data_IF_598366655427
#
_entry.id   IF_598366655427
#
_cell.length_a   1.000
_cell.length_b   1.000
_cell.length_c   1.000
_cell.angle_alpha   90.00
_cell.angle_beta   90.00
_cell.angle_gamma   90.00
#
_symmetry.space_group_name_H-M   'P 1'
#
loop_
_entity.id
_entity.type
_entity.pdbx_description
1 polymer ?
#
# COMPACT_ATOMS: atom_id res chain seq x y z
N UNK A 1 -62.08 6.72 -23.29
CA UNK A 1 -61.76 5.02 -23.03
C UNK A 1 -61.55 4.23 -24.05
N UNK A 2 -60.34 3.80 -24.26
CA UNK A 2 -59.19 2.67 -25.34
C UNK A 2 -59.52 1.32 -24.14
N UNK A 3 -60.14 0.20 -24.57
CA UNK A 3 -59.86 -0.75 -24.32
C UNK A 3 -58.94 -1.93 -24.95
N UNK A 4 -57.75 -2.12 -24.16
CA UNK A 4 -56.68 -2.36 -25.24
C UNK A 4 -56.88 -4.32 -24.64
N UNK A 5 -57.20 -5.29 -25.94
CA UNK A 5 -56.98 -6.51 -25.55
C UNK A 5 -56.09 -6.94 -25.02
N UNK A 6 -56.41 -7.69 -24.04
CA UNK A 6 -55.04 -9.16 -23.41
C UNK A 6 -55.64 -10.20 -24.72
N UNK A 7 -54.39 -10.21 -25.39
CA UNK A 7 -54.20 -11.66 -26.72
C UNK A 7 -53.26 -12.19 -26.10
N UNK A 8 -53.40 -13.46 -25.46
CA UNK A 8 -52.61 -14.96 -26.02
C UNK A 8 -50.82 -14.64 -25.99
N UNK A 9 -50.43 -14.96 -24.50
CA UNK A 9 -49.42 -15.80 -24.23
C UNK A 9 -49.49 -17.39 -24.22
N UNK A 10 -50.57 -17.61 -23.91
CA UNK A 10 -50.83 -18.98 -23.70
C UNK A 10 -51.00 -20.07 -25.09
N UNK A 11 -50.75 -19.36 -26.46
CA UNK A 11 -50.91 -20.77 -27.51
C UNK A 11 -49.72 -21.26 -28.09
N UNK A 12 -48.44 -20.90 -27.35
CA UNK A 12 -47.11 -21.40 -27.79
C UNK A 12 -46.87 -22.78 -26.97
N UNK A 13 -47.35 -22.95 -25.51
CA UNK A 13 -46.62 -23.79 -24.95
C UNK A 13 -46.97 -25.38 -25.28
N UNK A 14 -48.56 -25.18 -25.85
CA UNK A 14 -49.25 -26.93 -26.10
C UNK A 14 -48.93 -27.16 -28.04
N UNK A 15 -47.67 -26.38 -28.57
CA UNK A 15 -47.18 -27.14 -29.90
C UNK A 15 -46.04 -27.92 -29.71
N UNK A 16 -45.55 -27.98 -28.51
CA UNK A 16 -43.81 -28.29 -28.46
C UNK A 16 -43.82 -29.72 -27.93
N UNK A 17 -44.89 -29.77 -27.36
CA UNK A 17 -45.31 -31.16 -26.23
C UNK A 17 -46.21 -33.02 -27.63
N UNK A 18 -46.01 -31.97 -29.06
CA UNK A 18 -46.50 -33.88 -29.53
C UNK A 18 -45.57 -34.20 -30.55
N UNK A 19 -44.17 -33.70 -30.92
CA UNK A 19 -43.37 -34.17 -31.74
C UNK A 19 -42.09 -35.20 -30.91
N UNK A 20 -42.21 -35.84 -29.81
CA UNK A 20 -41.06 -36.74 -29.25
C UNK A 20 -42.00 -38.16 -29.11
N UNK A 21 -42.44 -38.86 -30.31
CA UNK A 21 -42.63 -39.93 -30.27
C UNK A 21 -42.17 -40.63 -31.23
N UNK A 22 -40.81 -40.63 -30.89
CA UNK A 22 -40.14 -41.89 -32.08
C UNK A 22 -38.74 -42.48 -31.32
N UNK A 23 -38.69 -43.43 -30.84
CA UNK A 23 -37.48 -44.29 -30.84
C UNK A 23 -37.13 -44.57 -28.99
N UNK A 24 -37.81 -45.22 -28.88
CA UNK A 24 -37.31 -46.00 -27.37
C UNK A 24 -36.79 -47.53 -27.90
N UNK A 25 -35.40 -47.25 -28.28
CA UNK A 25 -34.55 -48.27 -28.28
C UNK A 25 -35.19 -49.69 -28.04
N UNK A 26 -35.54 -50.58 -28.42
CA UNK A 26 -35.92 -52.46 -27.72
C UNK A 26 -34.61 -52.31 -26.67
N UNK A 27 -35.48 -52.23 -25.98
CA UNK A 27 -34.28 -52.56 -24.15
C UNK A 27 -33.85 -54.04 -24.34
N UNK A 28 -32.81 -54.31 -25.22
CA UNK A 28 -32.07 -54.93 -25.06
C UNK A 28 -32.05 -55.70 -23.46
N UNK A 29 -32.23 -57.13 -23.50
CA UNK A 29 -32.30 -57.94 -21.84
C UNK A 29 -31.11 -57.53 -21.49
N UNK A 30 -31.30 -57.03 -20.18
CA UNK A 30 -30.03 -56.23 -19.56
C UNK A 30 -29.69 -58.06 -18.94
N UNK A 31 -28.51 -58.42 -19.23
CA UNK A 31 -28.05 -59.76 -18.23
C UNK A 31 -28.59 -58.94 -16.83
N UNK A 32 -29.18 -59.75 -16.37
CA UNK A 32 -29.55 -59.63 -14.69
C UNK A 32 -28.55 -60.06 -14.01
N UNK A 33 -27.70 -59.23 -13.73
CA UNK A 33 -26.11 -59.61 -13.15
C UNK A 33 -26.87 -60.50 -11.92
N UNK A 34 -26.22 -61.68 -12.18
CA UNK A 34 -26.32 -62.74 -10.52
C UNK A 34 -26.12 -62.03 -9.42
N UNK A 35 -26.99 -62.12 -8.41
CA UNK A 35 -26.53 -61.80 -7.37
C UNK A 35 -25.73 -61.82 -7.08
N UNK A 36 -24.63 -60.80 -6.87
CA UNK A 36 -23.51 -60.46 -6.29
C UNK A 36 -23.03 -61.21 -4.74
N UNK A 37 -22.99 -61.64 -3.93
CA UNK A 37 -22.54 -62.14 -2.78
C UNK A 37 -21.36 -60.94 -2.21
N UNK A 38 -22.12 -59.73 -1.32
CA UNK A 38 -20.81 -58.84 -0.49
C UNK A 38 -20.17 -59.72 0.40
N UNK A 39 -20.72 -60.58 1.50
CA UNK A 39 -20.16 -61.12 2.54
C UNK A 39 -20.23 -62.81 2.57
N UNK A 40 -19.03 -63.00 1.94
CA UNK A 40 -18.95 -65.10 1.54
C UNK A 40 -18.99 -65.60 2.63
N UNK A 41 -19.09 -64.80 4.02
CA UNK A 41 -19.20 -65.60 5.80
C UNK A 41 -20.38 -65.48 6.17
N UNK A 42 -21.53 -64.95 5.68
CA UNK A 42 -22.57 -64.64 6.22
C UNK A 42 -23.77 -65.70 5.20
N UNK A 43 -24.76 -66.09 5.85
CA UNK A 43 -25.81 -66.88 5.57
C UNK A 43 -26.82 -65.95 4.50
N UNK A 44 -26.89 -66.78 3.38
CA UNK A 44 -27.81 -66.21 2.09
C UNK A 44 -26.68 -65.38 1.07
N UNK A 45 -27.53 -64.57 0.09
CA UNK A 45 -27.05 -63.76 -0.49
C UNK A 45 -27.07 -62.14 -0.67
N UNK A 46 -26.26 -61.73 -0.20
CA UNK A 46 -26.33 -60.33 0.45
C UNK A 46 -26.09 -59.52 -0.48
N UNK A 47 -26.48 -58.72 -1.29
CA UNK A 47 -26.14 -57.28 -2.65
C UNK A 47 -25.29 -56.84 -1.83
N UNK A 48 -25.60 -56.03 -0.79
CA UNK A 48 -24.78 -55.34 -0.09
C UNK A 48 -24.18 -55.25 1.59
N UNK A 49 -23.13 -55.26 1.99
CA UNK A 49 -22.74 -55.50 3.52
C UNK A 49 -23.86 -55.15 4.30
N UNK A 50 -24.79 -55.88 5.36
CA UNK A 50 -25.45 -55.96 6.35
C UNK A 50 -25.31 -54.88 6.91
N UNK A 51 -26.11 -54.38 7.99
CA UNK A 51 -26.30 -53.25 8.81
C UNK A 51 -25.42 -53.93 10.02
N UNK A 52 -24.68 -53.11 10.28
CA UNK A 52 -23.53 -53.39 11.45
C UNK A 52 -22.67 -54.23 11.12
N UNK A 53 -21.78 -54.81 9.67
CA UNK A 53 -20.91 -54.98 9.27
C UNK A 53 -20.49 -54.13 8.47
N UNK A 54 -18.96 -54.75 8.18
CA UNK A 54 -18.09 -53.73 7.04
C UNK A 54 -17.84 -54.94 6.41
N UNK A 55 -17.31 -55.17 5.31
CA UNK A 55 -16.52 -55.93 4.11
C UNK A 55 -15.04 -55.40 4.34
N UNK A 56 -14.61 -56.72 4.47
CA UNK A 56 -12.67 -56.57 4.48
C UNK A 56 -12.33 -57.13 3.16
N UNK A 57 -11.28 -56.25 2.51
CA UNK A 57 -10.80 -56.95 0.77
C UNK A 57 -10.36 -58.22 0.90
N UNK A 58 -10.81 -58.94 1.74
CA UNK A 58 -11.03 -60.86 1.25
C UNK A 58 -12.26 -61.21 1.01
N UNK A 59 -13.07 -60.31 1.05
CA UNK A 59 -14.63 -60.78 0.78
C UNK A 59 -15.58 -61.05 2.07
N UNK A 60 -14.88 -61.21 2.96
CA UNK A 60 -15.72 -61.45 4.50
C UNK A 60 -16.04 -60.19 4.77
N UNK A 61 -17.28 -60.32 6.07
CA UNK A 61 -17.67 -59.09 6.61
C UNK A 61 -17.68 -59.51 7.74
N UNK A 62 -16.90 -58.32 8.41
CA UNK A 62 -16.73 -58.07 10.49
C UNK A 62 -17.75 -57.61 10.40
N UNK A 63 -18.19 -57.72 12.15
CA UNK A 63 -18.60 -56.65 12.58
C UNK A 63 -18.26 -55.41 12.72
N UNK A 64 -18.61 -54.35 12.84
CA UNK A 64 -18.40 -52.86 12.65
C UNK A 64 -18.42 -52.72 14.40
N UNK A 65 -16.99 -52.55 15.13
CA UNK A 65 -16.46 -52.39 15.85
C UNK A 65 -16.69 -51.24 16.56
N UNK A 66 -18.00 -50.82 16.97
CA UNK A 66 -18.46 -49.42 17.66
C UNK A 66 -17.80 -49.43 18.84
N UNK A 67 -16.35 -49.83 19.17
CA UNK A 67 -15.50 -49.56 20.63
C UNK A 67 -15.41 -47.88 20.12
N UNK A 68 -15.22 -47.24 21.24
CA UNK A 68 -15.00 -45.74 20.99
C UNK A 68 -13.57 -45.25 21.36
N UNK A 69 -12.90 -45.22 19.90
CA UNK A 69 -11.36 -45.04 19.85
C UNK A 69 -11.00 -43.90 20.78
N UNK A 70 -10.10 -44.14 21.20
CA UNK A 70 -9.33 -43.69 22.67
C UNK A 70 -8.39 -42.76 22.33
N UNK A 71 -8.81 -41.08 22.14
CA UNK A 71 -7.71 -40.07 21.39
C UNK A 71 -6.88 -39.83 22.46
N UNK A 72 -6.78 -39.95 23.53
CA UNK A 72 -6.01 -39.63 24.39
C UNK A 72 -5.86 -40.68 25.73
N UNK A 73 -4.87 -41.70 25.71
CA UNK A 73 -4.31 -42.94 26.51
C UNK A 73 -3.97 -42.72 27.74
N UNK A 74 -3.27 -41.61 27.51
CA UNK A 74 -2.86 -40.72 29.01
C UNK A 74 -3.81 -40.31 29.64
N UNK A 75 -4.63 -39.80 29.48
CA UNK A 75 -5.97 -39.51 30.61
C UNK A 75 -7.08 -40.57 30.88
N UNK A 76 -7.50 -40.67 32.17
CA UNK A 76 -8.17 -41.83 32.51
C UNK A 76 -9.60 -41.51 32.13
N UNK A 77 -10.60 -42.38 31.40
CA UNK A 77 -11.60 -42.69 30.09
C UNK A 77 -11.48 -42.56 29.29
N UNK A 78 -12.31 -43.16 28.27
CA UNK A 78 -12.06 -43.17 27.07
C UNK A 78 -12.36 -41.78 26.11
N UNK A 79 -11.87 -41.28 25.61
CA UNK A 79 -11.82 -40.07 24.78
C UNK A 79 -12.43 -40.14 23.10
N UNK A 80 -13.46 -40.16 22.55
CA UNK A 80 -13.73 -39.89 21.26
C UNK A 80 -12.78 -38.42 20.78
N UNK A 81 -12.73 -37.85 21.50
CA UNK A 81 -11.66 -36.35 20.75
C UNK A 81 -10.55 -35.85 21.70
N UNK A 82 -10.18 -35.53 21.22
CA UNK A 82 -8.75 -34.94 21.88
C UNK A 82 -9.64 -33.39 23.22
N UNK A 83 -9.74 -33.80 24.72
CA UNK A 83 -10.53 -32.53 25.50
C UNK A 83 -10.18 -31.40 25.26
N UNK A 84 -10.80 -30.22 25.60
CA UNK A 84 -10.95 -29.05 25.67
C UNK A 84 -9.13 -28.60 26.33
N UNK A 85 -8.82 -27.59 26.13
CA UNK A 85 -7.49 -27.27 26.48
C UNK A 85 -6.26 -28.33 26.80
N UNK A 86 -6.52 -29.11 25.25
CA UNK A 86 -4.91 -30.14 25.12
C UNK A 86 -5.08 -30.42 24.08
N UNK A 87 -3.81 -30.74 23.47
CA UNK A 87 -3.36 -31.03 22.38
C UNK A 87 -2.22 -32.20 22.05
N UNK A 88 -2.00 -33.35 21.17
CA UNK A 88 -1.27 -34.32 20.76
C UNK A 88 0.03 -33.68 21.03
N UNK A 89 0.94 -33.92 21.67
CA UNK A 89 2.19 -34.10 21.33
C UNK A 89 2.73 -34.78 20.01
N UNK A 90 4.44 -34.72 20.05
CA UNK A 90 4.68 -35.94 18.91
C UNK A 90 4.80 -37.58 18.98
N UNK A 91 4.71 -37.83 20.39
CA UNK A 91 4.32 -39.26 20.44
C UNK A 91 2.90 -39.24 20.84
N UNK A 92 1.95 -38.53 20.18
CA UNK A 92 0.44 -38.90 20.79
C UNK A 92 0.03 -39.12 21.65
N UNK A 93 0.46 -38.62 23.16
CA UNK A 93 0.03 -38.18 24.23
C UNK A 93 -0.62 -36.73 23.85
N UNK A 94 -1.75 -36.94 24.98
CA UNK A 94 -2.67 -35.77 25.14
C UNK A 94 -1.95 -34.71 26.41
N UNK A 95 -1.38 -33.23 26.10
CA UNK A 95 -0.38 -32.58 26.81
C UNK A 95 -1.31 -31.29 26.87
N UNK A 96 -1.67 -30.55 28.28
CA UNK A 96 -2.18 -29.38 28.26
C UNK A 96 -2.16 -28.34 27.43
N UNK A 97 -2.70 -27.57 26.89
CA UNK A 97 -2.49 -26.28 26.28
C UNK A 97 -1.98 -25.43 27.20
N UNK A 98 -0.41 -25.18 27.29
CA UNK A 98 0.50 -24.11 28.40
C UNK A 98 0.28 -22.80 27.35
N UNK A 99 -1.40 -22.35 27.45
CA UNK A 99 -1.84 -20.64 27.20
C UNK A 99 -0.72 -20.07 28.30
N UNK A 100 1.04 -20.34 28.50
CA UNK A 100 0.90 -18.96 29.31
C UNK A 100 0.61 -17.31 29.09
N UNK A 101 -0.10 -16.74 30.17
CA UNK A 101 -0.76 -15.79 30.01
C UNK A 101 0.46 -14.87 29.69
N UNK A 102 0.50 -13.88 28.51
CA UNK A 102 1.01 -13.00 27.91
C UNK A 102 1.70 -11.96 29.20
N UNK A 103 3.28 -12.34 29.46
CA UNK A 103 4.14 -11.65 30.53
C UNK A 103 4.08 -10.10 30.15
N UNK A 104 3.57 -9.41 30.81
CA UNK A 104 3.24 -7.69 30.56
C UNK A 104 4.55 -7.03 30.36
N UNK A 105 4.91 -6.91 29.39
CA UNK A 105 6.47 -6.00 28.88
C UNK A 105 6.35 -4.63 29.82
N UNK A 106 5.15 -4.25 29.75
CA UNK A 106 4.91 -2.84 30.26
C UNK A 106 4.07 -2.28 31.76
N UNK A 107 4.71 -3.24 32.56
CA UNK A 107 4.00 -3.20 34.20
C UNK A 107 3.34 -1.40 34.44
N UNK A 108 3.53 -0.23 34.08
CA UNK A 108 3.75 1.21 34.15
C UNK A 108 2.21 1.48 33.36
N UNK A 109 1.46 0.68 32.23
CA UNK A 109 0.83 1.20 31.30
C UNK A 109 -0.18 0.43 31.46
N UNK A 110 -1.41 0.82 31.80
CA UNK A 110 -2.50 0.32 31.89
C UNK A 110 -3.04 -0.52 30.80
N UNK A 111 -3.09 -2.11 30.90
CA UNK A 111 -3.35 -3.26 30.20
C UNK A 111 -2.76 -4.42 30.13
N UNK A 112 -2.93 -5.61 29.81
CA UNK A 112 -1.17 -6.67 29.55
C UNK A 112 -0.68 -6.18 28.16
N UNK A 113 0.50 -6.45 27.89
CA UNK A 113 1.13 -5.77 27.02
C UNK A 113 2.01 -7.27 26.38
N UNK A 114 1.94 -7.91 25.61
CA UNK A 114 2.61 -8.65 25.22
C UNK A 114 3.65 -8.24 24.07
N UNK A 115 3.86 -6.85 24.22
CA UNK A 115 4.74 -6.04 23.57
C UNK A 115 4.95 -5.08 23.80
N UNK A 116 5.91 -4.16 23.53
CA UNK A 116 6.28 -2.59 23.57
C UNK A 116 5.40 -1.73 23.11
N UNK A 117 4.72 -1.27 23.72
CA UNK A 117 3.66 -0.44 22.75
C UNK A 117 4.74 0.66 21.78
N UNK A 118 4.09 1.55 20.71
CA UNK A 118 4.84 2.02 19.36
C UNK A 118 4.50 3.48 20.42
N UNK A 119 6.24 3.95 19.72
CA UNK A 119 6.98 5.10 20.76
C UNK A 119 7.12 4.91 21.75
N UNK A 120 7.26 3.89 22.53
CA UNK A 120 7.79 3.45 24.25
C UNK A 120 8.96 2.47 24.07
N UNK A 121 9.99 2.83 24.71
CA UNK A 121 11.17 1.94 24.98
C UNK A 121 11.09 1.52 26.56
N UNK A 122 11.91 0.67 26.98
CA UNK A 122 12.02 -0.63 27.94
C UNK A 122 13.24 0.28 28.77
N UNK A 123 12.93 1.13 29.85
CA UNK A 123 14.03 1.59 31.00
C UNK A 123 14.61 0.97 31.66
N UNK A 124 15.74 0.63 32.45
CA UNK A 124 16.81 0.19 33.17
C UNK A 124 15.90 -0.77 34.61
N UNK A 125 14.51 -0.03 35.12
CA UNK A 125 13.88 -0.43 35.79
C UNK A 125 13.14 -1.31 35.13
N UNK A 126 12.53 -1.35 34.18
CA UNK A 126 11.57 -2.39 33.32
C UNK A 126 10.29 -1.75 33.12
N UNK A 127 10.25 -0.36 33.08
CA UNK A 127 9.09 0.60 32.65
C UNK A 127 9.31 0.90 31.12
N UNK A 128 8.12 1.35 30.53
CA UNK A 128 8.19 1.23 28.85
C UNK A 128 7.85 3.32 29.34
N UNK A 129 9.22 3.97 29.09
CA UNK A 129 8.85 5.49 28.95
C UNK A 129 9.10 5.58 27.39
N UNK A 130 8.20 6.53 26.99
CA UNK A 130 8.05 7.53 25.75
C UNK A 130 9.09 7.82 25.47
N UNK A 131 9.83 7.14 23.86
CA UNK A 131 10.76 7.64 22.77
C UNK A 131 11.42 8.67 23.17
N UNK A 132 12.13 9.73 23.76
CA UNK A 132 12.56 10.86 23.55
C UNK A 132 12.90 11.14 22.29
N UNK A 133 12.50 11.43 20.95
CA UNK A 133 12.98 12.12 19.57
C UNK A 133 14.10 12.79 19.97
N UNK A 134 15.19 12.57 20.10
CA UNK A 134 16.05 13.74 20.64
C UNK A 134 16.02 14.48 18.95
N UNK A 135 15.58 15.52 19.35
CA UNK A 135 15.78 16.73 18.22
C UNK A 135 17.33 16.52 17.80
N UNK A 136 17.97 15.80 16.39
CA UNK A 136 19.21 15.64 16.30
C UNK A 136 19.24 16.31 15.07
N UNK A 137 19.46 17.95 15.54
CA UNK A 137 19.62 19.03 14.98
C UNK A 137 20.90 19.46 15.55
N UNK A 138 22.33 19.57 14.94
CA UNK A 138 23.40 20.53 15.62
C UNK A 138 23.17 21.95 15.36
N UNK A 139 22.67 22.88 16.10
CA UNK A 139 22.58 24.03 15.35
C UNK A 139 23.80 24.85 14.90
N UNK A 140 23.75 25.08 13.85
CA UNK A 140 25.04 25.44 13.54
C UNK A 140 25.12 27.08 13.63
N UNK A 141 24.12 28.04 13.38
CA UNK A 141 24.13 29.32 14.03
C UNK A 141 22.71 29.83 15.21
N UNK A 142 23.46 29.74 16.24
CA UNK A 142 22.95 29.93 17.45
C UNK A 142 22.54 31.40 17.59
N UNK A 143 22.88 31.93 16.55
CA UNK A 143 21.99 33.75 16.91
C UNK A 143 21.03 34.18 16.31
N UNK A 144 20.37 32.68 15.44
CA UNK A 144 19.08 32.98 14.03
C UNK A 144 17.91 32.13 15.25
N UNK A 145 17.24 32.27 14.83
CA UNK A 145 15.93 31.51 15.68
C UNK A 145 15.46 30.36 14.93
N UNK A 146 15.59 29.43 15.80
CA UNK A 146 15.31 27.80 15.09
C UNK A 146 16.85 27.07 15.46
N UNK A 147 16.17 25.97 14.65
CA UNK A 147 17.67 24.83 14.33
C UNK A 147 17.82 24.85 13.35
N UNK A 148 19.52 25.10 13.03
CA UNK A 148 20.14 25.03 11.73
C UNK A 148 20.80 23.94 11.20
N UNK A 149 20.62 23.40 10.82
CA UNK A 149 21.38 21.77 10.38
C UNK A 149 22.39 22.34 9.28
N UNK A 150 21.87 23.27 8.38
CA UNK A 150 22.95 23.45 7.17
C UNK A 150 23.08 25.72 7.22
N UNK A 151 24.08 25.98 6.80
CA UNK A 151 23.98 27.29 7.23
C UNK A 151 23.30 28.49 5.77
N UNK A 152 22.13 29.22 6.65
CA UNK A 152 21.13 29.74 6.12
C UNK A 152 21.63 30.54 4.51
N UNK A 153 20.87 30.86 3.68
CA UNK A 153 21.39 31.22 2.29
C UNK A 153 21.73 33.02 2.48
N UNK A 154 23.18 33.08 2.24
CA UNK A 154 23.85 34.60 2.66
C UNK A 154 23.77 34.73 4.26
N UNK A 155 24.52 33.36 4.57
CA UNK A 155 25.36 33.49 5.73
C UNK A 155 26.04 32.82 6.04
N UNK A 156 27.41 33.32 6.33
CA UNK A 156 28.59 32.44 6.73
C UNK A 156 29.10 32.52 8.27
N UNK A 157 29.94 31.50 8.87
CA UNK A 157 30.32 31.64 10.61
C UNK A 157 30.97 32.96 10.36
N UNK A 158 30.61 33.65 11.75
CA UNK A 158 31.56 34.72 12.06
C UNK A 158 32.96 33.81 12.92
N UNK A 159 33.85 34.60 11.95
CA UNK A 159 35.41 34.31 12.08
C UNK A 159 35.70 34.90 13.71
N UNK A 160 34.75 35.91 14.55
CA UNK A 160 35.17 36.73 15.34
C UNK A 160 34.62 35.81 16.70
N UNK A 161 33.33 34.98 16.50
CA UNK A 161 32.26 34.12 17.64
C UNK A 161 31.82 33.20 16.84
N UNK A 162 32.74 31.84 17.50
CA UNK A 162 32.71 30.53 16.96
C UNK A 162 31.25 30.15 16.94
N UNK A 163 30.31 29.42 16.08
CA UNK A 163 28.64 29.37 16.30
C UNK A 163 27.84 30.19 16.21
N UNK A 164 28.33 31.63 15.71
CA UNK A 164 27.26 32.82 15.68
C UNK A 164 27.83 32.68 13.95
N UNK A 165 26.01 33.12 13.05
CA UNK A 165 26.39 33.19 11.63
C UNK A 165 25.92 35.13 11.23
N UNK A 166 27.13 35.32 10.47
CA UNK A 166 26.62 36.48 9.94
C UNK A 166 26.76 36.38 8.61
N UNK A 167 25.90 37.88 7.96
CA UNK A 167 25.50 37.96 6.37
C UNK A 167 26.69 38.04 5.46
N UNK A 168 26.70 37.13 4.81
CA UNK A 168 27.99 37.66 3.73
C UNK A 168 27.86 39.20 2.76
N UNK A 169 28.72 39.57 3.06
CA UNK A 169 29.29 40.83 2.57
C UNK A 169 29.60 40.82 1.35
N UNK A 170 28.73 40.53 0.11
CA UNK A 170 29.52 40.71 -1.01
C UNK A 170 29.48 42.07 -1.56
N UNK A 171 31.31 41.81 -1.49
CA UNK A 171 31.71 43.23 -1.77
C UNK A 171 31.75 42.70 -3.19
N UNK A 172 30.41 43.90 -3.62
CA UNK A 172 30.95 44.17 -5.31
C UNK A 172 32.25 44.72 -5.78
N UNK A 173 32.94 43.92 -6.55
CA UNK A 173 34.14 44.05 -6.93
C UNK A 173 33.86 44.82 -8.54
N UNK A 174 33.82 45.99 -8.19
CA UNK A 174 34.08 46.58 -9.81
C UNK A 174 35.53 46.04 -10.47
N UNK A 175 35.34 45.08 -11.33
CA UNK A 175 36.47 44.55 -12.28
C UNK A 175 37.07 45.12 -13.70
N UNK A 176 36.23 46.99 -13.38
CA UNK A 176 36.63 48.25 -14.35
C UNK A 176 36.79 49.06 -13.96
N UNK A 177 37.39 50.06 -13.11
CA UNK A 177 37.17 51.20 -12.01
C UNK A 177 37.40 52.45 -12.74
N UNK A 178 37.84 52.07 -14.09
CA UNK A 178 38.02 53.74 -15.13
C UNK A 178 36.90 53.73 -16.07
N UNK A 179 35.87 52.66 -15.76
CA UNK A 179 34.46 52.74 -16.56
C UNK A 179 32.84 53.35 -15.58
N UNK A 180 32.60 53.97 -15.86
CA UNK A 180 31.54 54.68 -15.41
C UNK A 180 30.37 53.17 -14.71
N UNK A 181 30.61 53.20 -13.51
CA UNK A 181 29.51 51.92 -13.28
C UNK A 181 30.00 51.30 -11.86
N UNK A 182 29.01 49.98 -11.59
CA UNK A 182 30.00 48.73 -10.88
C UNK A 182 29.57 47.76 -11.82
N UNK A 183 30.79 46.71 -12.94
CA UNK A 183 31.33 46.00 -13.25
C UNK A 183 31.48 44.86 -12.88
N UNK A 184 30.28 43.91 -12.84
CA UNK A 184 30.95 42.92 -11.74
C UNK A 184 31.35 41.77 -13.08
N UNK A 185 31.38 42.16 -14.17
CA UNK A 185 31.94 41.31 -15.13
C UNK A 185 32.66 42.56 -16.38
N UNK A 186 33.90 41.54 -17.20
CA UNK A 186 34.48 42.81 -18.24
C UNK A 186 33.34 43.25 -19.16
N UNK A 187 33.21 44.26 -19.56
CA UNK A 187 32.08 44.67 -20.67
C UNK A 187 32.40 44.12 -22.45
N UNK A 188 31.81 43.97 -23.15
CA UNK A 188 31.73 43.54 -24.27
C UNK A 188 32.69 44.59 -25.03
N UNK A 189 33.74 44.16 -26.12
CA UNK A 189 34.77 44.70 -26.60
C UNK A 189 35.75 45.50 -25.78
N UNK A 190 35.77 44.77 -23.95
CA UNK A 190 36.95 45.21 -23.85
C UNK A 190 37.83 44.30 -22.99
N UNK A 191 39.09 44.98 -22.67
CA UNK A 191 40.09 43.72 -21.89
C UNK A 191 40.53 44.35 -20.77
N UNK A 192 41.08 43.76 -19.56
CA UNK A 192 41.81 44.53 -18.79
C UNK A 192 43.59 43.90 -18.62
N UNK A 193 43.51 45.26 -18.52
CA UNK A 193 45.36 45.80 -19.08
C UNK A 193 46.30 45.43 -17.80
N UNK A 194 47.56 45.44 -17.38
CA UNK A 194 48.08 44.78 -16.30
C UNK A 194 47.83 45.77 -15.22
N UNK A 195 47.52 47.06 -15.38
CA UNK A 195 47.30 47.88 -14.35
C UNK A 195 46.22 48.03 -13.80
N UNK A 196 44.88 46.91 -14.48
CA UNK A 196 44.04 46.76 -13.92
C UNK A 196 42.80 47.40 -14.63
N UNK A 197 43.05 48.13 -15.40
CA UNK A 197 41.58 48.87 -16.16
C UNK A 197 40.76 48.04 -17.35
N UNK A 198 40.22 48.53 -18.00
CA UNK A 198 39.14 47.94 -19.13
C UNK A 198 39.83 48.86 -20.21
N UNK A 199 40.43 47.71 -21.22
CA UNK A 199 40.80 49.06 -22.79
C UNK A 199 39.93 48.32 -23.66
N UNK A 200 39.44 49.21 -24.79
CA UNK A 200 39.17 48.71 -26.02
C UNK A 200 39.46 47.75 -26.75
N UNK A 201 39.37 46.93 -26.86
CA UNK A 201 39.46 45.87 -28.23
C UNK A 201 39.61 46.13 -29.33
N UNK A 202 40.84 46.56 -30.08
CA UNK A 202 41.10 47.31 -31.16
C UNK A 202 41.11 46.00 -32.43
N UNK A 203 39.61 45.32 -32.96
CA UNK A 203 39.99 44.16 -33.70
C UNK A 203 40.18 44.70 -35.31
N UNK A 204 40.87 45.99 -35.24
CA UNK A 204 40.74 46.48 -36.54
C UNK A 204 42.62 46.81 -36.83
N UNK A 205 43.10 46.14 -36.84
CA UNK A 205 44.64 46.29 -37.11
C UNK A 205 45.29 45.11 -37.99
N UNK A 206 44.97 44.23 -38.72
CA UNK A 206 45.04 43.21 -39.39
C UNK A 206 44.28 43.36 -41.47
N UNK A 207 44.93 44.33 -41.07
CA UNK A 207 45.03 44.83 -42.85
C UNK A 207 45.22 45.71 -43.51
N UNK A 208 46.51 46.24 -43.43
CA UNK A 208 47.18 47.62 -43.67
C UNK A 208 48.72 46.66 -44.42
N UNK A 209 48.84 46.23 -45.35
CA UNK A 209 49.82 46.02 -46.26
C UNK A 209 49.22 45.54 -47.57
N UNK A 210 48.93 46.42 -48.74
CA UNK A 210 49.79 46.21 -49.77
C UNK A 210 49.00 46.94 -50.76
N UNK A 211 49.88 48.07 -51.95
CA UNK A 211 49.85 48.40 -52.86
C UNK A 211 49.49 49.91 -52.86
N UNK A 212 50.53 50.81 -52.96
CA UNK A 212 50.34 52.27 -53.72
C UNK A 212 49.97 52.03 -54.89
N UNK A 213 49.16 52.66 -55.44
CA UNK A 213 49.37 53.58 -56.77
C UNK A 213 47.56 54.54 -56.75
N UNK A 214 48.28 55.65 -56.93
CA UNK A 214 47.67 57.05 -57.77
C UNK A 214 46.12 57.33 -57.72
N UNK A 215 45.88 58.41 -57.38
CA UNK A 215 44.69 59.66 -57.73
C UNK A 215 43.45 59.18 -57.75
N UNK A 216 43.26 59.71 -56.42
CA UNK A 216 41.94 61.36 -56.77
C UNK A 216 40.68 60.86 -56.50
N UNK A 217 40.12 62.09 -55.80
CA UNK A 217 38.82 62.42 -55.98
C UNK A 217 38.06 62.28 -55.15
N UNK A 218 38.11 63.05 -54.06
CA UNK A 218 36.63 63.64 -53.42
C UNK A 218 35.19 63.02 -54.31
N UNK A 219 34.63 62.59 -52.82
CA UNK A 219 32.88 63.36 -52.70
C UNK A 219 32.44 62.38 -52.13
N UNK A 220 31.37 62.86 -50.89
CA UNK A 220 30.14 63.25 -50.28
C UNK A 220 29.98 61.58 -49.73
N UNK A 221 29.45 62.19 -48.22
CA UNK A 221 28.19 61.95 -47.39
C UNK A 221 27.39 62.04 -48.32
N UNK A 222 26.14 60.55 -48.32
CA UNK A 222 25.05 60.76 -48.33
C UNK A 222 24.27 59.75 -47.29
N UNK A 223 23.90 59.95 -45.92
CA UNK A 223 22.73 59.03 -46.04
C UNK A 223 21.96 58.72 -46.69
N UNK A 224 21.83 57.22 -47.10
CA UNK A 224 19.87 56.90 -47.16
C UNK A 224 20.08 56.25 -46.08
N UNK A 225 18.99 55.67 -45.00
CA UNK A 225 18.15 55.15 -44.73
C UNK A 225 17.87 54.10 -45.48
N UNK A 226 17.87 52.42 -45.14
CA UNK A 226 17.16 51.96 -45.45
C UNK A 226 17.07 50.27 -44.40
N UNK A 227 15.56 50.22 -43.93
CA UNK A 227 15.21 48.98 -43.14
C UNK A 227 15.42 48.14 -44.47
N UNK A 228 15.98 47.12 -44.09
CA UNK A 228 15.05 45.57 -44.32
C UNK A 228 16.75 44.26 -43.65
N UNK A 229 15.95 43.70 -42.60
CA UNK A 229 15.87 42.12 -42.47
C UNK A 229 16.81 41.19 -43.20
N UNK A 230 17.49 40.83 -42.11
CA UNK A 230 18.42 39.85 -42.17
C UNK A 230 18.98 39.24 -40.61
N UNK A 231 18.65 38.30 -39.42
CA UNK A 231 18.41 37.43 -39.22
C UNK A 231 19.54 36.38 -39.51
N UNK A 232 20.67 36.70 -38.73
CA UNK A 232 21.30 35.64 -38.79
C UNK A 232 21.34 34.21 -37.78
N UNK A 233 21.35 33.51 -37.76
CA UNK A 233 21.39 31.65 -37.46
C UNK A 233 21.89 31.71 -36.24
N UNK A 234 20.80 31.82 -35.13
CA UNK A 234 21.80 31.46 -33.56
C UNK A 234 21.18 29.71 -33.59
N UNK A 235 22.36 28.79 -34.34
CA UNK A 235 22.63 27.94 -33.78
C UNK A 235 21.96 27.10 -32.44
N UNK A 236 21.02 26.33 -32.45
CA UNK A 236 20.19 25.49 -31.38
C UNK A 236 21.24 24.50 -30.70
N UNK A 237 21.97 24.56 -29.49
CA UNK A 237 22.13 23.60 -28.56
C UNK A 237 20.76 23.66 -27.63
N UNK A 238 20.81 22.31 -27.42
CA UNK A 238 19.36 21.61 -26.54
C UNK A 238 19.56 21.74 -25.36
N UNK A 239 18.42 22.67 -25.34
CA UNK A 239 18.15 23.04 -23.78
C UNK A 239 16.83 22.21 -23.63
N UNK A 240 17.10 21.23 -22.32
CA UNK A 240 16.01 19.75 -22.14
C UNK A 240 15.31 20.92 -21.60
N UNK A 241 13.84 21.44 -22.14
CA UNK A 241 12.74 21.32 -21.51
C UNK A 241 11.51 20.54 -22.14
N UNK A 242 11.18 19.94 -20.90
CA UNK A 242 10.00 18.89 -21.27
C UNK A 242 9.15 19.69 -20.92
N UNK A 243 8.48 20.85 -21.49
CA UNK A 243 7.55 21.41 -21.16
C UNK A 243 6.11 20.57 -21.75
N UNK A 244 5.81 19.66 -20.79
CA UNK A 244 4.61 19.01 -20.64
C UNK A 244 3.34 19.56 -21.37
N UNK A 245 2.77 20.43 -22.71
CA UNK A 245 1.16 20.01 -23.03
C UNK A 245 0.60 19.33 -22.43
N UNK A 246 0.41 19.16 -21.16
CA UNK A 246 -0.90 18.49 -20.42
C UNK A 246 -2.07 19.50 -21.30
N UNK A 247 -2.41 19.31 -22.33
CA UNK A 247 -4.07 19.55 -22.51
C UNK A 247 -5.06 18.75 -21.17
N UNK A 248 -5.41 19.89 -20.68
CA UNK A 248 -6.88 19.39 -19.61
C UNK A 248 -7.33 19.13 -20.35
N UNK A 249 -7.62 18.25 -20.84
CA UNK A 249 -8.78 16.87 -21.16
C UNK A 249 -9.31 16.91 -19.70
N UNK A 250 -10.07 17.59 -19.12
CA UNK A 250 -10.72 16.91 -17.68
C UNK A 250 -10.90 15.69 -17.94
N UNK A 251 -10.43 14.26 -17.90
CA UNK A 251 -12.00 12.85 -17.83
C UNK A 251 -12.60 13.44 -16.99
N UNK A 252 -13.39 13.52 -18.11
CA UNK A 252 -14.82 12.89 -17.91
C UNK A 252 -15.27 12.04 -16.97
N UNK A 253 -14.65 11.30 -15.85
CA UNK A 253 -14.85 10.40 -14.96
C UNK A 253 -16.32 10.19 -15.13
N UNK A 254 -16.96 9.61 -15.81
CA UNK A 254 -18.72 9.32 -15.84
C UNK A 254 -19.07 9.69 -14.56
N UNK A 255 -20.26 10.84 -14.56
CA UNK A 255 -20.80 10.90 -13.26
C UNK A 255 -21.36 9.33 -12.63
N UNK A 256 -21.73 8.81 -13.43
CA UNK A 256 -21.75 7.34 -13.25
C UNK A 256 -21.18 6.66 -12.85
N UNK A 257 -19.84 6.49 -12.23
CA UNK A 257 -18.60 6.11 -11.63
C UNK A 257 -18.54 6.90 -10.15
N UNK A 258 -18.83 8.00 -10.53
CA UNK A 258 -18.87 8.41 -8.70
C UNK A 258 -20.24 8.23 -8.18
N UNK A 259 -21.26 7.87 -8.74
CA UNK A 259 -22.40 7.72 -8.31
C UNK A 259 -22.60 6.34 -7.74
N UNK A 260 -21.76 5.30 -8.65
CA UNK A 260 -21.35 3.99 -8.36
C UNK A 260 -20.66 3.32 -7.39
N UNK A 261 -19.72 4.18 -7.29
CA UNK A 261 -18.87 4.58 -5.83
C UNK A 261 -19.51 5.25 -4.83
N UNK A 262 -20.23 6.10 -4.27
CA UNK A 262 -21.12 6.40 -3.45
C UNK A 262 -22.14 5.70 -3.22
N UNK A 263 -23.13 4.65 -3.84
CA UNK A 263 -23.79 3.93 -3.49
C UNK A 263 -23.19 2.33 -2.66
N UNK A 264 -22.14 2.29 -3.59
CA UNK A 264 -20.91 1.11 -3.17
C UNK A 264 -20.34 1.34 -1.16
N UNK A 265 -20.14 2.92 -1.43
CA UNK A 265 -19.62 2.99 -0.13
C UNK A 265 -20.90 2.90 1.27
N UNK A 266 -22.03 3.46 0.65
CA UNK A 266 -23.21 4.07 1.09
C UNK A 266 -23.31 2.22 1.41
N UNK A 267 -23.54 1.30 0.78
CA UNK A 267 -23.92 0.10 0.95
C UNK A 267 -23.27 -0.60 2.41
N UNK A 268 -21.74 -0.72 2.13
CA UNK A 268 -20.35 -0.53 2.96
C UNK A 268 -20.69 -0.38 4.04
N UNK A 269 -21.01 0.80 4.39
CA UNK A 269 -21.25 1.60 5.69
C UNK A 269 -22.68 0.93 6.22
N UNK A 270 -23.91 0.91 5.44
CA UNK A 270 -25.12 0.07 6.49
C UNK A 270 -24.52 -1.71 6.41
N UNK A 271 -23.69 -2.25 5.73
CA UNK A 271 -23.33 -3.32 5.98
C UNK A 271 -22.56 -3.11 7.05
N UNK A 272 -21.40 -2.78 7.23
CA UNK A 272 -20.86 -3.07 8.50
C UNK A 272 -21.21 -1.83 9.95
N UNK A 273 -22.48 -1.12 9.72
CA UNK A 273 -23.05 -0.96 10.88
C UNK A 273 -23.81 -1.72 11.55
N UNK A 274 -24.55 -2.42 10.73
CA UNK A 274 -25.68 -3.56 10.81
C UNK A 274 -24.59 -4.96 11.27
N UNK A 275 -23.54 -5.04 11.02
CA UNK A 275 -22.70 -6.29 11.66
C UNK A 275 -22.16 -5.72 12.61
N UNK A 276 -21.52 -4.24 13.88
CA UNK A 276 -21.14 -3.68 14.32
C UNK A 276 -22.32 -4.11 15.47
N UNK A 277 -23.47 -4.17 15.17
CA UNK A 277 -24.44 -3.74 15.77
C UNK A 277 -24.79 -5.24 16.70
N UNK A 278 -25.14 -6.26 15.63
CA UNK A 278 -25.19 -7.49 15.86
C UNK A 278 -23.70 -8.36 16.99
N UNK A 279 -22.63 -8.13 16.37
CA UNK A 279 -21.55 -7.99 17.37
C UNK A 279 -21.96 -7.30 18.79
N UNK A 280 -21.60 -6.20 19.02
CA UNK A 280 -22.13 -5.78 20.07
C UNK A 280 -23.18 -6.83 21.06
N UNK A 281 -24.19 -6.97 20.30
CA UNK A 281 -25.33 -7.41 21.09
C UNK A 281 -24.99 -8.95 21.10
N UNK A 282 -24.45 -9.69 20.57
CA UNK A 282 -23.96 -11.10 20.98
C UNK A 282 -22.92 -11.25 22.33
N UNK A 283 -21.95 -9.88 22.11
CA UNK A 283 -21.01 -10.01 23.27
C UNK A 283 -21.41 -9.64 24.34
N UNK A 284 -22.70 -8.56 24.58
CA UNK A 284 -23.28 -7.96 25.59
C UNK A 284 -24.53 -9.71 26.08
N UNK A 285 -24.87 -10.03 25.13
CA UNK A 285 -25.35 -11.35 26.08
C UNK A 285 -24.37 -12.43 26.23
N UNK A 286 -23.36 -12.82 26.02
CA UNK A 286 -22.31 -13.56 26.06
C UNK A 286 -21.71 -13.18 28.02
N UNK A 287 -21.38 -11.50 27.84
CA UNK A 287 -20.99 -10.92 29.31
C UNK A 287 -22.05 -11.14 30.17
N UNK A 288 -23.37 -10.79 29.83
CA UNK A 288 -24.54 -10.81 30.69
C UNK A 288 -24.69 -12.65 30.95
N UNK A 289 -24.44 -13.28 30.34
CA UNK A 289 -24.47 -14.85 30.80
C UNK A 289 -23.92 -15.09 31.30
N UNK A 290 -22.01 -14.92 31.55
CA UNK A 290 -21.17 -15.31 32.55
C UNK A 290 -21.60 -14.27 33.71
N UNK A 291 -22.03 -13.24 33.66
CA UNK A 291 -21.98 -12.64 34.92
C UNK A 291 -23.11 -13.30 35.77
N UNK A 292 -24.15 -13.96 35.41
CA UNK A 292 -25.43 -14.63 36.07
C UNK A 292 -24.84 -16.08 36.53
N UNK A 293 -23.79 -16.35 35.86
CA UNK A 293 -23.27 -17.88 36.45
C UNK A 293 -22.54 -17.44 37.45
N UNK A 294 -21.54 -16.48 37.47
CA UNK A 294 -20.78 -15.68 38.67
C UNK A 294 -21.37 -15.71 39.96
N UNK A 295 -22.75 -15.05 40.01
CA UNK A 295 -24.04 -15.03 41.03
C UNK A 295 -24.50 -16.17 41.19
N UNK A 296 -24.71 -17.11 40.38
CA UNK A 296 -25.17 -18.45 40.68
C UNK A 296 -24.48 -19.55 41.85
N UNK A 297 -22.53 -19.36 41.95
CA UNK A 297 -21.93 -19.64 42.44
C UNK A 297 -22.57 -19.81 44.26
N UNK A 298 -22.87 -20.84 44.85
CA UNK A 298 -23.06 -20.55 46.52
C UNK A 298 -21.41 -20.35 46.98
N UNK A 299 -21.24 -19.15 48.06
CA UNK A 299 -20.15 -19.03 48.69
C UNK A 299 -20.05 -19.94 49.86
N UNK A 300 -18.88 -21.26 49.33
CA UNK A 300 -18.78 -22.13 49.93
C UNK A 300 -17.51 -20.94 50.95
N UNK A 301 -17.95 -20.91 52.29
CA UNK A 301 -17.19 -21.46 53.18
C UNK A 301 -15.59 -20.92 53.16
N UNK A 302 -15.90 -19.59 53.75
CA UNK A 302 -14.32 -18.91 54.30
C UNK A 302 -13.93 -19.85 55.76
N UNK A 303 -13.58 -20.70 55.89
CA UNK A 303 -12.77 -21.20 57.09
C UNK A 303 -11.70 -21.48 57.19
N UNK A 304 -10.75 -20.82 57.34
CA UNK A 304 -9.18 -21.07 58.46
C UNK A 304 -8.87 -19.76 58.35
#
# INVERSE_FOLDING_TARGET
MVKTHKISAIFVVAALLLSSVVLFPVITSADDPEPTDVCSNLDGVQETAPEGYQQNEDGTCTPISEEPQDMCPNINEVQESVPEGYHLDESGACVPDTTEPPTDICPNIDGDQADVPEGYQVDEEGNCTPIEEEQEGTDICSNLDGVQEEFPEGYVSDPENPGACIQEQVEETDICPNLEGNQAEVPEGYQVDEEGNCTETNEDQDQQDNNDNDDGKVLAVTDTNNDDNGKVLAETLPDTGIAGSIGRTLPTVSLSLILVGLVIRLFLYKYLKGYKERMIAEMRGLIRSRLAEKEKLPMWTQSA
#
